data_IF_864501944600
#
_entry.id   IF_864501944600
#
_cell.length_a   1.000
_cell.length_b   1.000
_cell.length_c   1.000
_cell.angle_alpha   90.00
_cell.angle_beta   90.00
_cell.angle_gamma   90.00
#
_symmetry.space_group_name_H-M   'P 1'
#
loop_
_entity.id
_entity.type
_entity.pdbx_description
1 polymer ?
#
# COMPACT_ATOMS: atom_id res chain seq x y z
N UNK A 1 -29.36 -9.34 3.10
CA UNK A 1 -27.13 -9.43 2.95
C UNK A 1 -27.08 -10.41 1.97
N UNK A 2 -26.34 -9.90 0.92
CA UNK A 2 -25.67 -10.84 -0.30
C UNK A 2 -24.92 -12.16 0.57
N UNK A 3 -24.81 -13.38 -0.38
CA UNK A 3 -24.05 -14.00 -0.32
C UNK A 3 -22.62 -13.64 -0.97
N UNK A 4 -21.59 -13.89 -0.12
CA UNK A 4 -19.97 -13.02 -0.47
C UNK A 4 -19.06 -14.33 -0.07
N UNK A 5 -17.85 -14.50 -0.95
CA UNK A 5 -16.71 -14.63 -0.03
C UNK A 5 -15.58 -14.00 0.13
N UNK A 6 -14.50 -13.91 1.23
CA UNK A 6 -13.58 -12.88 1.17
C UNK A 6 -11.99 -14.04 1.34
N UNK A 7 -11.41 -13.49 0.72
CA UNK A 7 -10.37 -13.94 0.73
C UNK A 7 -8.93 -12.58 0.60
N UNK A 8 -8.04 -12.32 1.84
CA UNK A 8 -7.26 -11.67 1.18
C UNK A 8 -5.77 -12.29 1.81
N UNK A 9 -4.83 -12.20 1.23
CA UNK A 9 -3.23 -13.15 1.27
C UNK A 9 -2.42 -12.40 1.85
N UNK A 10 -2.85 -11.11 2.38
CA UNK A 10 -1.59 -10.19 2.88
C UNK A 10 -1.51 -10.47 4.77
N UNK A 11 -0.46 -11.34 5.08
CA UNK A 11 -0.12 -11.29 6.17
C UNK A 11 0.13 -10.27 7.13
N UNK A 12 -1.01 -9.83 8.33
CA UNK A 12 -1.25 -8.47 9.12
C UNK A 12 -0.05 -8.90 10.38
N UNK A 13 0.76 -8.21 10.59
CA UNK A 13 1.46 -7.94 11.71
C UNK A 13 0.99 -6.95 12.38
N UNK A 14 -0.08 -7.07 13.18
CA UNK A 14 -0.11 -6.12 14.09
C UNK A 14 -0.41 -5.73 15.57
N UNK A 15 0.45 -4.54 15.85
CA UNK A 15 0.38 -4.48 17.69
C UNK A 15 1.76 -4.01 17.45
N UNK A 16 2.33 -3.02 18.88
CA UNK A 16 3.71 -2.94 19.14
C UNK A 16 4.73 -3.43 18.94
N UNK A 17 6.15 -2.58 18.44
CA UNK A 17 7.26 -3.94 18.21
C UNK A 17 7.33 -4.73 16.99
N UNK A 18 6.22 -4.47 16.77
CA UNK A 18 6.18 -5.71 15.54
C UNK A 18 7.35 -5.73 13.78
N UNK A 19 7.68 -4.52 14.05
CA UNK A 19 8.59 -4.13 13.17
C UNK A 19 9.47 -5.10 13.50
N UNK A 20 10.01 -5.33 14.37
CA UNK A 20 11.14 -6.47 15.03
C UNK A 20 11.33 -7.46 14.29
N UNK A 21 9.61 -7.78 13.83
CA UNK A 21 9.60 -9.47 13.53
C UNK A 21 9.80 -9.78 11.45
N UNK A 22 10.32 -8.27 11.01
CA UNK A 22 9.90 -8.40 9.66
C UNK A 22 10.73 -9.42 8.83
N UNK A 23 12.44 -9.71 9.29
CA UNK A 23 13.35 -10.40 9.04
C UNK A 23 12.73 -12.02 8.97
N UNK A 24 11.83 -12.43 9.48
CA UNK A 24 10.92 -13.85 9.61
C UNK A 24 9.82 -14.56 8.05
N UNK A 25 9.78 -12.68 7.72
CA UNK A 25 8.60 -12.72 6.61
C UNK A 25 9.80 -12.77 5.58
N UNK A 26 11.10 -12.24 5.78
CA UNK A 26 12.01 -12.32 4.15
C UNK A 26 12.69 -13.33 3.85
N UNK A 27 12.34 -13.83 3.24
CA UNK A 27 13.16 -15.02 2.97
C UNK A 27 14.91 -14.75 2.81
N UNK A 28 15.44 -15.22 3.35
CA UNK A 28 17.08 -15.54 3.63
C UNK A 28 17.92 -15.30 2.20
N UNK A 29 18.88 -14.54 2.45
CA UNK A 29 19.82 -14.82 0.95
C UNK A 29 19.24 -14.04 -0.36
N UNK A 30 18.12 -13.49 -0.07
CA UNK A 30 17.38 -12.38 -0.92
C UNK A 30 18.09 -11.08 -0.63
N UNK A 31 18.68 -10.29 -1.62
CA UNK A 31 18.62 -8.87 -1.27
C UNK A 31 17.98 -8.09 -1.36
N UNK A 32 17.27 -7.27 -0.31
CA UNK A 32 15.70 -6.34 -0.22
C UNK A 32 16.33 -5.06 -0.47
N UNK A 33 15.73 -4.35 -1.26
CA UNK A 33 15.35 -3.00 -1.23
C UNK A 33 14.51 -2.07 -0.71
N UNK A 34 14.77 -1.67 0.10
CA UNK A 34 13.93 -0.76 1.03
C UNK A 34 13.09 1.02 0.50
N UNK A 35 12.00 0.99 0.40
CA UNK A 35 11.44 1.73 -0.26
C UNK A 35 10.99 2.85 0.54
N UNK A 36 11.67 4.27 0.35
CA UNK A 36 10.90 5.06 1.26
C UNK A 36 10.56 6.49 0.58
N UNK A 37 9.29 7.53 1.54
CA UNK A 37 9.39 8.43 0.67
C UNK A 37 10.63 9.68 1.32
N UNK A 38 10.28 10.76 1.85
CA UNK A 38 11.15 12.13 1.84
C UNK A 38 12.18 12.15 2.88
N UNK A 39 12.41 10.85 3.93
CA UNK A 39 13.01 10.99 4.71
C UNK A 39 12.31 10.91 6.24
N UNK A 40 10.93 11.08 6.32
CA UNK A 40 9.97 11.08 7.79
C UNK A 40 10.55 9.75 8.65
N UNK A 41 10.84 8.85 8.05
CA UNK A 41 11.17 7.81 9.11
C UNK A 41 12.57 7.83 9.52
N UNK A 42 13.66 8.66 9.19
CA UNK A 42 14.38 9.06 9.82
C UNK A 42 14.17 9.65 10.72
N UNK A 43 13.54 10.41 10.90
CA UNK A 43 13.16 11.40 12.07
C UNK A 43 12.35 11.14 13.22
N UNK A 44 11.94 9.64 13.29
CA UNK A 44 10.84 9.06 14.20
C UNK A 44 10.99 7.89 14.28
N UNK A 45 12.70 7.45 14.31
CA UNK A 45 12.81 6.24 14.54
C UNK A 45 12.59 4.60 13.74
N UNK A 46 11.71 4.48 13.20
CA UNK A 46 11.36 3.66 12.22
C UNK A 46 12.60 3.22 11.36
N UNK A 47 13.13 4.25 10.91
CA UNK A 47 14.57 3.68 10.18
C UNK A 47 15.25 2.55 10.72
N UNK A 48 15.58 3.05 12.09
CA UNK A 48 16.76 2.49 12.69
C UNK A 48 15.76 0.84 13.37
N UNK A 49 14.87 1.22 13.45
CA UNK A 49 13.72 -0.13 13.93
C UNK A 49 14.10 -1.15 12.88
N UNK A 50 13.79 -0.27 11.68
CA UNK A 50 13.63 -1.53 9.86
C UNK A 50 15.02 -1.94 9.82
N UNK A 51 16.36 -1.25 10.10
CA UNK A 51 17.50 -2.15 9.86
C UNK A 51 18.16 -2.61 10.64
N UNK A 52 17.85 -2.68 12.08
CA UNK A 52 18.07 -3.43 13.53
C UNK A 52 17.12 -4.76 12.79
N UNK A 53 16.02 -4.58 12.51
CA UNK A 53 15.18 -5.89 12.21
C UNK A 53 15.84 -6.38 10.70
N UNK A 54 16.64 -6.09 10.22
CA UNK A 54 17.24 -6.20 8.67
C UNK A 54 18.78 -7.05 8.92
N UNK A 55 19.28 -6.87 10.19
CA UNK A 55 20.85 -7.26 10.21
C UNK A 55 20.89 -8.55 9.54
N UNK A 56 21.88 -8.43 8.94
CA UNK A 56 22.05 -9.98 7.93
C UNK A 56 21.56 -9.73 6.51
N UNK A 57 20.69 -9.09 6.28
CA UNK A 57 20.45 -9.03 4.95
C UNK A 57 21.53 -8.24 4.23
N UNK A 58 21.62 -8.23 2.80
CA UNK A 58 21.63 -7.23 1.65
C UNK A 58 20.91 -6.70 1.36
N UNK A 59 21.05 -5.21 1.99
CA UNK A 59 20.42 -4.10 2.00
C UNK A 59 20.40 -2.78 0.83
N UNK A 60 19.40 -2.54 0.25
CA UNK A 60 19.72 -1.59 -1.18
C UNK A 60 18.70 -0.58 -0.51
N UNK A 61 18.44 0.45 -0.33
CA UNK A 61 18.21 1.73 0.06
C UNK A 61 17.54 2.39 -1.60
N UNK A 62 16.22 2.66 -1.24
CA UNK A 62 15.75 3.68 -2.45
C UNK A 62 14.74 4.55 -1.52
N UNK A 63 15.07 6.03 -1.64
CA UNK A 63 13.90 7.03 -1.45
C UNK A 63 13.85 8.27 -1.85
N UNK A 64 12.86 8.65 -1.73
CA UNK A 64 12.30 9.96 -2.66
C UNK A 64 10.96 9.36 -3.20
N UNK A 65 10.43 8.66 -2.82
CA UNK A 65 8.95 8.71 -3.38
C UNK A 65 8.29 9.69 -2.90
N UNK A 66 7.85 10.57 -3.82
CA UNK A 66 6.80 11.66 -3.72
C UNK A 66 5.56 11.16 -3.48
N UNK A 67 4.72 11.91 -2.73
CA UNK A 67 3.13 11.83 -2.65
C UNK A 67 2.54 12.22 -3.58
N UNK A 68 1.59 11.25 -4.47
CA UNK A 68 1.42 10.75 -5.86
C UNK A 68 2.43 10.47 -6.18
N UNK A 69 2.81 8.90 -6.27
CA UNK A 69 4.18 8.67 -6.98
C UNK A 69 4.21 8.91 -8.17
N UNK A 70 5.53 9.21 -8.75
CA UNK A 70 5.90 9.70 -10.05
C UNK A 70 6.24 8.33 -10.90
N UNK A 71 6.10 7.78 -12.08
CA UNK A 71 6.31 7.00 -12.39
C UNK A 71 8.23 7.11 -13.21
N UNK A 72 8.46 8.66 -13.56
CA UNK A 72 9.97 9.02 -13.54
C UNK A 72 10.93 8.51 -12.86
N UNK A 73 10.68 8.98 -11.48
CA UNK A 73 11.09 8.27 -10.03
C UNK A 73 10.91 6.74 -9.90
N UNK A 74 10.24 6.16 -10.18
CA UNK A 74 9.50 4.78 -10.27
C UNK A 74 10.45 3.75 -10.73
N UNK A 75 10.74 4.84 -11.97
CA UNK A 75 11.54 3.54 -13.13
C UNK A 75 13.32 4.19 -12.79
N UNK A 76 14.05 4.64 -12.05
CA UNK A 76 15.55 4.78 -11.60
C UNK A 76 15.42 3.70 -10.47
N UNK A 77 14.50 3.49 -9.70
CA UNK A 77 14.09 2.18 -8.68
C UNK A 77 14.00 0.78 -9.41
N UNK A 78 13.36 1.02 -10.30
CA UNK A 78 12.91 -0.23 -11.14
C UNK A 78 14.78 -0.48 -11.88
N UNK A 79 15.12 0.39 -12.29
CA UNK A 79 16.67 0.28 -12.99
C UNK A 79 17.97 -0.53 -12.05
N UNK A 80 17.68 0.12 -10.74
CA UNK A 80 18.17 0.29 -9.50
C UNK A 80 18.21 -1.15 -8.82
N UNK A 81 16.82 -1.70 -9.01
CA UNK A 81 16.38 -3.60 -8.50
C UNK A 81 16.68 -4.01 -9.44
N UNK A 82 16.93 -3.62 -10.83
CA UNK A 82 17.61 -4.68 -11.63
C UNK A 82 19.33 -5.24 -11.72
N UNK A 83 19.62 -3.85 -11.82
CA UNK A 83 21.18 -3.89 -11.36
C UNK A 83 21.32 -4.70 -10.10
N UNK A 84 21.06 -4.33 -8.96
CA UNK A 84 21.72 -5.08 -8.17
C UNK A 84 21.27 -5.99 -7.51
N UNK A 85 20.28 -7.14 -8.85
CA UNK A 85 19.86 -7.78 -8.29
C UNK A 85 18.90 -8.43 -7.38
N UNK A 86 17.80 -7.44 -6.91
CA UNK A 86 17.13 -7.13 -5.65
C UNK A 86 15.79 -8.51 -5.93
N UNK A 87 16.06 -9.16 -5.30
CA UNK A 87 14.94 -10.23 -4.88
C UNK A 87 13.56 -10.03 -3.96
N UNK A 88 13.48 -9.04 -3.13
CA UNK A 88 12.66 -8.48 -1.86
C UNK A 88 12.35 -7.08 -2.02
N UNK A 89 11.24 -6.59 -2.20
CA UNK A 89 10.57 -4.81 -1.79
C UNK A 89 10.40 -4.83 -0.22
N UNK A 90 10.47 -3.66 0.73
CA UNK A 90 10.40 -3.60 1.58
C UNK A 90 10.08 -2.27 1.25
N UNK A 91 8.24 -2.22 2.11
CA UNK A 91 7.65 -0.68 1.38
C UNK A 91 7.83 0.30 3.02
N UNK A 92 8.64 1.38 3.11
CA UNK A 92 8.48 1.71 4.89
C UNK A 92 7.72 2.91 4.47
N UNK A 93 6.74 3.42 4.66
CA UNK A 93 5.93 4.25 4.71
C UNK A 93 4.24 4.26 4.16
N UNK A 94 3.56 5.76 3.50
CA UNK A 94 2.17 5.86 3.49
C UNK A 94 2.03 4.62 2.44
N UNK A 95 0.49 5.02 1.76
CA UNK A 95 0.18 4.65 0.75
C UNK A 95 0.78 4.64 -0.26
N UNK A 96 1.01 6.05 -1.00
CA UNK A 96 2.25 6.66 -1.57
C UNK A 96 3.11 5.27 -2.12
N UNK A 97 4.21 5.47 -0.90
CA UNK A 97 5.25 4.44 -0.87
C UNK A 97 5.03 2.89 -1.30
N UNK A 98 4.32 2.64 -1.17
CA UNK A 98 3.48 1.30 -1.01
C UNK A 98 3.26 1.57 -2.53
N UNK A 99 2.12 2.32 -2.83
CA UNK A 99 1.67 2.17 -4.47
C UNK A 99 3.07 2.40 -5.04
N UNK A 100 3.67 3.26 -5.23
CA UNK A 100 5.23 3.08 -6.21
C UNK A 100 5.58 1.73 -5.95
N UNK A 101 6.00 0.88 -4.87
CA UNK A 101 6.87 -0.06 -4.85
C UNK A 101 6.03 -1.21 -4.99
N UNK A 102 4.77 -1.27 -5.29
CA UNK A 102 3.83 -2.40 -6.20
C UNK A 102 4.33 -1.80 -7.56
N UNK A 103 4.20 -1.08 -8.03
CA UNK A 103 4.45 -0.67 -8.92
C UNK A 103 5.77 -1.07 -9.66
N UNK A 104 7.10 -0.70 -8.64
CA UNK A 104 8.34 -1.34 -9.28
C UNK A 104 8.15 -2.83 -8.86
N UNK A 105 7.45 -3.62 -8.39
CA UNK A 105 7.86 -4.86 -7.84
C UNK A 105 7.05 -5.57 -9.73
N UNK A 106 6.23 -4.76 -10.28
CA UNK A 106 5.49 -5.29 -11.21
C UNK A 106 6.37 -4.97 -12.60
N UNK A 107 6.58 -3.81 -12.41
CA UNK A 107 7.75 -3.16 -13.90
C UNK A 107 8.79 -3.77 -14.02
N UNK A 108 9.71 -4.53 -12.71
CA UNK A 108 10.76 -4.86 -12.26
C UNK A 108 11.00 -6.25 -13.81
N UNK A 109 9.75 -7.10 -13.88
CA UNK A 109 9.12 -8.45 -14.01
C UNK A 109 8.74 -7.86 -15.55
N UNK A 110 8.72 -7.07 -15.78
CA UNK A 110 7.49 -6.76 -16.97
C UNK A 110 8.54 -7.15 -18.35
N UNK A 111 7.87 -7.93 -18.82
CA UNK A 111 8.63 -8.17 -20.70
C UNK A 111 8.21 -7.03 -21.63
N UNK A 112 7.14 -6.71 -21.56
CA UNK A 112 7.14 -5.59 -22.35
C UNK A 112 7.78 -4.22 -22.63
N UNK A 113 7.88 -3.07 -23.49
CA UNK A 113 8.80 -2.62 -24.03
C UNK A 113 8.34 -1.52 -23.04
N UNK A 114 7.61 -1.20 -22.47
CA UNK A 114 7.32 0.12 -22.07
C UNK A 114 6.67 0.21 -20.83
N UNK A 115 6.93 0.16 -19.46
CA UNK A 115 6.08 -0.31 -18.85
C UNK A 115 5.05 0.87 -17.91
N UNK A 116 5.20 1.67 -18.07
CA UNK A 116 3.90 2.40 -18.35
C UNK A 116 2.82 1.84 -19.33
N UNK A 117 2.68 0.67 -19.71
CA UNK A 117 1.63 0.22 -20.62
C UNK A 117 0.85 -0.69 -19.25
N UNK A 118 1.22 -1.12 -18.07
CA UNK A 118 0.65 -1.96 -17.02
C UNK A 118 -0.09 -0.70 -16.56
N UNK A 119 0.08 0.92 -16.13
CA UNK A 119 -1.22 1.74 -15.74
C UNK A 119 -1.81 1.95 -17.22
N UNK A 120 -1.39 2.28 -18.02
CA UNK A 120 -2.18 3.17 -19.50
C UNK A 120 -3.22 2.39 -20.27
N UNK A 121 -2.75 1.43 -20.07
CA UNK A 121 -3.12 0.34 -21.57
C UNK A 121 -3.73 -0.79 -20.52
N UNK A 122 -3.54 -1.33 -19.36
CA UNK A 122 -3.70 -2.69 -18.75
C UNK A 122 -2.92 -4.04 -18.91
N UNK A 123 -1.50 -3.12 -19.50
CA UNK A 123 -0.74 -4.40 -19.71
C UNK A 123 -0.98 -5.44 -18.60
N UNK A 124 -0.53 -6.59 -19.49
CA UNK A 124 -0.66 -8.19 -18.08
C UNK A 124 0.66 -7.94 -17.59
N UNK A 125 0.36 -8.25 -16.36
CA UNK A 125 1.72 -8.73 -15.03
C UNK A 125 1.58 -9.97 -14.63
N UNK A 126 2.88 -10.35 -15.14
CA UNK A 126 2.43 -12.34 -15.24
C UNK A 126 3.63 -12.39 -14.12
N UNK A 127 4.41 -11.52 -13.67
CA UNK A 127 5.01 -11.88 -11.95
C UNK A 127 5.59 -10.60 -11.68
N UNK A 128 5.80 -10.52 -10.52
CA UNK A 128 6.50 -9.27 -9.65
C UNK A 128 7.34 -10.20 -8.68
N UNK A 129 7.97 -8.80 -8.24
CA UNK A 129 8.83 -9.02 -6.81
C UNK A 129 8.02 -9.10 -5.89
N UNK A 130 8.34 -10.14 -4.98
CA UNK A 130 7.55 -10.17 -3.86
C UNK A 130 7.75 -8.84 -2.72
N UNK A 131 6.83 -8.34 -2.09
CA UNK A 131 6.74 -7.01 -1.31
C UNK A 131 6.42 -7.19 -0.04
N UNK A 132 7.20 -6.71 1.01
CA UNK A 132 6.33 -6.50 2.38
C UNK A 132 6.48 -5.01 2.72
N UNK A 133 5.49 -4.85 3.48
CA UNK A 133 5.05 -3.38 3.92
C UNK A 133 5.49 -3.09 5.18
N UNK A 134 5.71 -1.87 6.21
CA UNK A 134 5.80 -1.45 7.19
C UNK A 134 4.71 0.40 6.62
N UNK A 135 4.12 0.22 7.45
CA UNK A 135 2.95 1.64 7.32
C UNK A 135 2.61 2.48 8.71
N UNK A 136 3.19 3.57 8.11
CA UNK A 136 3.68 5.11 8.29
C UNK A 136 2.36 5.47 8.84
N UNK A 137 1.73 5.58 7.47
CA UNK A 137 0.66 6.61 7.49
C UNK A 137 -0.97 5.55 7.09
N UNK A 138 -1.74 5.40 8.26
CA UNK A 138 -2.71 4.66 7.75
C UNK A 138 -4.04 5.95 7.00
N UNK A 139 -4.31 5.01 5.48
CA UNK A 139 -5.42 6.28 4.91
C UNK A 139 -5.99 5.12 4.11
N UNK A 140 -5.11 4.30 2.49
CA UNK A 140 -5.42 4.70 1.39
C UNK A 140 -5.64 2.67 1.50
N UNK A 141 -5.37 1.98 2.52
CA UNK A 141 -5.64 0.43 3.06
C UNK A 141 -4.45 -0.36 1.62
N UNK A 142 -3.71 0.43 0.76
CA UNK A 142 -2.61 -0.24 -0.04
C UNK A 142 -1.61 -1.34 0.85
N UNK A 143 -1.36 -1.58 2.07
CA UNK A 143 -0.98 -2.55 2.76
C UNK A 143 -1.89 -3.85 2.61
N UNK A 144 -2.86 -3.73 2.45
CA UNK A 144 -3.90 -4.87 1.89
C UNK A 144 -3.87 -5.27 0.62
N UNK A 145 -4.19 -4.07 -0.32
CA UNK A 145 -4.56 -4.71 -1.80
C UNK A 145 -3.70 -4.58 -2.77
N UNK A 146 -4.21 -4.80 -3.76
CA UNK A 146 -3.40 -5.51 -4.46
C UNK A 146 -3.25 -4.11 -5.91
N UNK A 147 -3.93 -2.94 -5.94
CA UNK A 147 -3.55 -1.92 -6.53
C UNK A 147 -2.48 -0.91 -6.31
N UNK A 148 -2.53 0.06 -6.94
CA UNK A 148 -1.26 1.44 -6.51
C UNK A 148 -2.05 2.65 -7.72
N UNK A 149 -1.85 3.88 -7.63
CA UNK A 149 -2.22 4.76 -8.44
C UNK A 149 -1.06 5.63 -8.55
N UNK A 150 -0.74 5.44 -9.65
CA UNK A 150 0.65 5.99 -10.83
C UNK A 150 0.30 7.40 -11.15
N UNK A 151 1.58 8.35 -11.03
CA UNK A 151 1.40 9.66 -11.47
C UNK A 151 2.47 9.82 -12.89
N UNK A 152 2.16 9.90 -14.11
CA UNK A 152 3.06 10.46 -14.96
C UNK A 152 3.08 12.04 -15.51
N UNK A 153 4.41 12.59 -14.47
CA UNK A 153 4.44 13.80 -14.88
C UNK A 153 4.45 14.06 -16.07
N UNK A 154 5.56 13.50 -17.06
CA UNK A 154 5.31 14.12 -18.65
C UNK A 154 3.81 14.41 -19.70
N UNK A 155 2.95 13.68 -18.85
CA UNK A 155 1.01 13.92 -19.31
C UNK A 155 0.38 13.94 -18.74
N UNK A 156 1.00 14.08 -17.28
CA UNK A 156 -0.27 14.84 -15.98
C UNK A 156 -0.95 14.04 -15.89
N UNK A 157 -0.95 12.56 -16.22
CA UNK A 157 -2.12 11.38 -16.40
C UNK A 157 -1.31 10.97 -14.53
N UNK A 158 -2.85 10.03 -13.83
CA UNK A 158 -2.94 10.07 -12.53
C UNK A 158 -3.67 8.43 -12.82
N UNK A 159 -3.68 7.32 -12.96
CA UNK A 159 -3.71 6.46 -13.16
C UNK A 159 -3.62 5.05 -12.23
N UNK A 160 -4.84 4.33 -12.20
CA UNK A 160 -4.39 2.92 -11.24
C UNK A 160 -4.54 2.06 -12.37
N UNK A 161 -3.43 0.87 -11.48
CA UNK A 161 -3.13 -0.36 -11.76
C UNK A 161 -3.39 -1.07 -10.79
N UNK A 162 -4.05 -2.54 -11.15
CA UNK A 162 -4.13 -3.87 -10.33
C UNK A 162 -3.18 -5.04 -10.88
N UNK A 163 -2.75 -5.78 -9.82
CA UNK A 163 -2.31 -7.15 -9.83
C UNK A 163 -2.38 -8.11 -9.12
N UNK A 164 -3.14 -9.35 -9.01
CA UNK A 164 -2.54 -10.16 -8.11
C UNK A 164 -1.31 -10.56 -7.83
N UNK A 165 -0.45 -10.25 -8.55
CA UNK A 165 1.19 -10.52 -7.88
C UNK A 165 1.63 -10.03 -7.36
N UNK A 166 1.18 -8.33 -7.25
CA UNK A 166 1.38 -7.16 -6.12
C UNK A 166 0.93 -6.78 -4.96
N UNK A 167 0.44 -7.98 -4.17
CA UNK A 167 -0.10 -8.14 -3.23
C UNK A 167 1.45 -8.09 -2.06
N UNK A 168 1.11 -7.76 -0.96
CA UNK A 168 2.40 -7.48 0.08
C UNK A 168 2.00 -9.15 0.47
N UNK A 169 3.35 -9.48 0.87
CA UNK A 169 3.25 -10.61 1.77
C UNK A 169 3.08 -10.62 3.01
N UNK A 170 3.31 -9.35 3.67
CA UNK A 170 3.00 -9.23 4.61
C UNK A 170 2.77 -7.98 5.06
N UNK A 171 2.29 -7.41 6.30
CA UNK A 171 2.02 -5.89 6.23
C UNK A 171 2.18 -5.43 8.16
N UNK A 172 3.41 -4.87 8.16
CA UNK A 172 3.24 -4.20 9.62
C UNK A 172 2.69 -3.27 9.64
N UNK A 173 1.14 -3.03 10.94
CA UNK A 173 0.63 -2.62 11.29
C UNK A 173 1.00 -1.75 12.85
N UNK A 174 1.97 -1.44 13.00
CA UNK A 174 2.47 -0.93 14.19
C UNK A 174 1.78 0.69 14.90
N UNK A 175 1.31 0.90 15.74
CA UNK A 175 0.98 1.81 16.27
C UNK A 175 1.24 2.51 16.92
N UNK A 176 2.40 2.30 17.28
CA UNK A 176 3.50 3.26 17.75
C UNK A 176 4.21 4.50 16.85
N UNK A 177 4.12 3.96 15.64
CA UNK A 177 4.84 4.56 14.83
C UNK A 177 3.96 6.01 14.21
N UNK A 178 2.66 6.01 14.17
CA UNK A 178 1.65 6.62 13.98
C UNK A 178 1.73 8.08 14.80
N UNK A 179 2.52 7.72 16.31
CA UNK A 179 2.24 8.95 17.46
C UNK A 179 2.87 10.20 16.82
N UNK A 180 4.11 9.88 15.94
CA UNK A 180 4.90 10.82 15.02
C UNK A 180 3.78 11.93 13.91
N UNK A 181 2.77 10.86 13.89
CA UNK A 181 2.22 11.93 12.59
C UNK A 181 1.59 13.39 13.58
N UNK A 182 1.91 14.45 11.98
CA UNK A 182 1.49 15.71 12.50
C UNK A 182 0.26 15.97 12.37
N UNK A 183 -0.55 16.79 13.55
CA UNK A 183 -2.18 16.67 13.76
C UNK A 183 -2.89 17.08 12.80
N UNK A 184 -2.05 17.51 11.35
CA UNK A 184 -2.43 17.92 10.31
C UNK A 184 -3.22 16.66 9.62
N UNK A 185 -1.99 15.65 9.75
CA UNK A 185 -2.33 14.52 8.78
C UNK A 185 -3.38 14.02 9.36
N UNK A 186 -3.70 13.69 11.13
CA UNK A 186 -4.62 13.02 11.99
C UNK A 186 -5.70 13.76 11.74
N UNK A 187 -5.70 14.65 11.89
CA UNK A 187 -7.32 15.34 11.19
C UNK A 187 -7.81 15.09 9.70
N UNK A 188 -6.82 15.53 8.94
CA UNK A 188 -7.14 14.93 7.53
C UNK A 188 -7.73 13.36 7.42
N UNK A 189 -7.13 12.00 8.02
CA UNK A 189 -7.94 10.68 8.69
C UNK A 189 -8.95 10.91 9.00
N UNK A 190 -9.19 11.61 10.59
CA UNK A 190 -10.48 11.18 10.86
C UNK A 190 -11.58 12.01 9.93
N UNK A 191 -11.32 13.05 9.14
CA UNK A 191 -12.27 13.90 7.79
C UNK A 191 -12.33 12.73 7.06
N UNK A 192 -11.62 12.10 6.16
CA UNK A 192 -11.28 11.46 5.30
C UNK A 192 -12.30 9.72 5.59
N UNK A 193 -12.48 9.60 6.71
CA UNK A 193 -12.78 8.19 7.16
C UNK A 193 -14.28 8.94 7.40
N UNK A 194 -14.52 9.84 8.00
CA UNK A 194 -16.01 10.91 8.13
C UNK A 194 -16.60 10.48 6.62
N UNK A 195 -16.01 10.93 5.67
CA UNK A 195 -16.52 11.27 4.05
C UNK A 195 -16.96 9.90 3.56
N UNK A 196 -16.28 8.79 3.86
CA UNK A 196 -16.16 7.18 3.21
C UNK A 196 -17.23 6.91 3.91
N UNK A 197 -17.52 6.85 5.13
CA UNK A 197 -18.94 6.33 6.28
C UNK A 197 -19.97 7.02 5.23
N UNK A 198 -19.82 8.82 5.23
CA UNK A 198 -20.90 9.47 4.72
C UNK A 198 -21.19 9.32 3.10
N UNK A 199 -19.95 8.94 2.14
CA UNK A 199 -20.56 8.28 0.66
C UNK A 199 -21.34 6.61 0.87
N UNK A 200 -20.75 5.99 1.82
CA UNK A 200 -21.50 4.37 1.44
C UNK A 200 -23.21 4.80 2.35
N UNK A 201 -23.15 5.58 3.20
CA UNK A 201 -24.60 6.00 3.91
C UNK A 201 -25.64 6.70 2.64
N UNK A 202 -24.97 7.11 2.08
CA UNK A 202 -25.91 8.36 0.85
C UNK A 202 -25.99 7.45 -0.45
N UNK A 203 -25.22 6.94 -0.69
CA UNK A 203 -25.38 5.77 -1.98
C UNK A 203 -25.89 4.62 -1.36
N UNK A 204 -26.37 4.17 -0.82
CA UNK A 204 -26.91 3.12 -0.09
C UNK A 204 -28.10 2.45 -1.00
N UNK A 205 -28.16 2.29 -2.15
CA UNK A 205 -29.05 1.47 -3.22
C UNK A 205 -28.52 -0.24 -3.06
N UNK A 206 -28.00 -0.33 -2.02
CA UNK A 206 -27.78 -1.54 -1.52
C UNK A 206 -27.81 -1.90 -0.13
N UNK A 207 -27.94 -1.50 1.08
CA UNK A 207 -28.06 -1.65 2.56
C UNK A 207 -27.12 -2.32 2.74
N UNK A 208 -25.82 -1.73 2.37
CA UNK A 208 -24.64 -1.84 3.28
C UNK A 208 -24.33 -1.61 4.25
N UNK A 209 -25.08 -0.60 4.95
CA UNK A 209 -25.21 -0.61 6.23
C UNK A 209 -26.46 -0.30 6.72
N UNK A 210 -27.22 -1.14 6.81
CA UNK A 210 -29.32 -0.69 7.14
C UNK A 210 -28.76 0.22 8.26
N UNK A 211 -28.99 1.54 8.54
CA UNK A 211 -29.95 1.78 9.85
C UNK A 211 -31.03 1.39 10.40
N UNK A 212 -30.97 0.86 12.05
CA UNK A 212 -31.93 0.69 12.48
C UNK A 212 -33.28 1.25 12.33
N UNK A 213 -33.51 2.74 11.69
CA UNK A 213 -34.34 3.36 11.17
C UNK A 213 -34.85 2.64 9.93
N UNK A 214 -34.21 2.44 9.07
CA UNK A 214 -34.48 1.58 7.79
C UNK A 214 -35.73 0.71 7.76
N UNK A 215 -34.79 -0.16 8.98
CA UNK A 215 -35.71 -1.52 9.73
C UNK A 215 -36.81 -1.30 10.03
N UNK A 216 -36.89 -0.21 11.06
CA UNK A 216 -38.23 0.33 11.40
C UNK A 216 -39.33 0.49 10.01
N UNK A 217 -39.12 1.40 9.34
CA UNK A 217 -40.14 1.94 8.16
C UNK A 217 -40.23 0.87 7.41
N UNK A 218 -39.38 -0.05 6.94
CA UNK A 218 -39.97 -1.53 6.18
C UNK A 218 -40.81 -2.54 6.68
N UNK A 219 -41.16 -2.13 8.32
CA UNK A 219 -42.10 -2.84 9.33
C UNK A 219 -43.76 -2.28 9.52
N UNK A 220 -43.49 -1.10 9.19
CA UNK A 220 -45.23 0.02 8.86
C UNK A 220 -45.48 -0.88 8.28
N UNK A 221 -46.97 -1.35 8.49
CA UNK A 221 -47.95 -1.93 7.96
C UNK A 221 -48.36 -1.06 7.04
N UNK A 222 -48.18 -1.19 5.61
CA UNK A 222 -49.40 -0.47 5.10
C UNK A 222 -50.57 -0.33 5.26
N UNK A 223 -50.94 0.80 6.26
CA UNK A 223 -52.64 1.13 6.43
C UNK A 223 -53.63 0.97 5.31
N UNK A 224 -54.06 0.25 5.41
CA UNK A 224 -55.36 0.06 4.17
C UNK A 224 -56.26 0.94 4.09
#
# INVERSE_FOLDING_TARGET
MRNFDYYNPVKILFGKGKIAEIAKWIPKGMKVMMTYGGGSIKKNDVYEQVMDALQGFDIVEFGGIEPNPKYETLMRAVELAKQENVGFLLAVGGGSVIDGTKFIAAATCFEGSEPWDIVAKGARVNAALPLGTVLTLPATGSEMNNGGVITRQATLEKLAFSSRHVFPKFSVLDPMVTYSLPMKQVANGVIDTFVHVMEQYYTCLLYTSPSPRDVEESRMPSSA
#
